data_IF_022923566422
#
_entry.id   IF_022923566422
#
_cell.length_a   1.000
_cell.length_b   1.000
_cell.length_c   1.000
_cell.angle_alpha   90.00
_cell.angle_beta   90.00
_cell.angle_gamma   90.00
#
_symmetry.space_group_name_H-M   'P 1'
#
loop_
_entity.id
_entity.type
_entity.pdbx_description
1 polymer ?
#
# COMPACT_ATOMS: atom_id res chain seq x y z
N UNK A 1 4.70 -32.95 16.21
CA UNK A 1 6.72 -32.57 15.27
C UNK A 1 6.53 -32.32 13.99
N UNK A 2 6.32 -31.04 13.36
CA UNK A 2 6.53 -30.34 12.22
C UNK A 2 7.82 -29.51 12.05
N UNK A 3 8.29 -29.84 11.15
CA UNK A 3 9.68 -29.12 11.41
C UNK A 3 9.61 -28.05 10.05
N UNK A 4 10.04 -26.82 10.08
CA UNK A 4 9.67 -25.56 9.42
C UNK A 4 10.89 -25.64 8.64
N UNK A 5 11.23 -26.41 7.00
CA UNK A 5 11.63 -26.21 5.97
C UNK A 5 12.29 -24.42 5.60
N UNK A 6 13.42 -24.32 6.06
CA UNK A 6 14.52 -23.48 5.67
C UNK A 6 14.60 -23.72 4.19
N UNK A 7 14.18 -22.70 3.42
CA UNK A 7 15.01 -22.51 1.97
C UNK A 7 15.71 -21.65 2.16
N UNK A 8 17.11 -21.99 2.15
CA UNK A 8 18.50 -21.80 1.60
C UNK A 8 18.45 -21.37 0.26
N UNK A 9 18.34 -19.95 0.01
CA UNK A 9 19.14 -19.53 -1.25
C UNK A 9 20.36 -19.70 -1.73
N UNK A 10 20.75 -20.88 -2.26
CA UNK A 10 22.31 -20.90 -2.33
C UNK A 10 22.77 -20.12 -3.88
N UNK A 11 23.50 -19.20 -3.48
CA UNK A 11 23.91 -17.84 -4.37
C UNK A 11 24.74 -18.82 -5.00
N UNK A 12 24.77 -18.84 -6.06
CA UNK A 12 25.90 -19.49 -7.50
C UNK A 12 26.11 -18.21 -8.13
N UNK A 13 27.75 -18.51 -7.70
CA UNK A 13 28.67 -18.08 -8.39
C UNK A 13 29.15 -18.09 -9.84
N UNK A 14 28.55 -16.87 -10.61
CA UNK A 14 28.91 -17.08 -12.10
C UNK A 14 30.25 -16.10 -12.26
N UNK A 15 31.01 -17.00 -12.97
CA UNK A 15 32.39 -16.45 -13.88
C UNK A 15 32.04 -15.44 -14.50
N UNK A 16 33.18 -14.20 -14.05
CA UNK A 16 33.14 -13.32 -14.66
C UNK A 16 33.51 -13.72 -16.61
N UNK A 17 32.65 -13.55 -17.64
CA UNK A 17 33.00 -13.59 -18.69
C UNK A 17 32.97 -12.06 -19.18
N UNK A 18 34.45 -11.78 -19.57
CA UNK A 18 34.17 -10.48 -20.24
C UNK A 18 33.98 -10.24 -21.74
N UNK A 19 32.60 -9.84 -21.71
CA UNK A 19 32.02 -9.45 -22.96
C UNK A 19 31.26 -7.82 -22.92
N UNK A 20 31.86 -7.17 -23.47
CA UNK A 20 31.49 -5.69 -23.50
C UNK A 20 30.31 -5.69 -24.33
N UNK A 21 29.99 -5.87 -23.30
CA UNK A 21 28.16 -5.27 -23.79
C UNK A 21 27.50 -3.75 -23.52
N UNK A 22 27.85 -2.99 -24.63
CA UNK A 22 27.60 -1.50 -24.74
C UNK A 22 25.58 -1.55 -23.95
N UNK A 23 25.95 -1.46 -22.17
CA UNK A 23 24.90 -0.63 -21.78
C UNK A 23 24.34 0.20 -22.41
N UNK A 24 23.56 0.55 -23.12
CA UNK A 24 22.30 1.62 -23.93
C UNK A 24 22.25 2.07 -22.46
N UNK A 25 22.45 3.13 -21.65
CA UNK A 25 22.44 3.81 -20.73
C UNK A 25 20.58 4.28 -20.65
N UNK A 26 19.98 3.47 -20.01
CA UNK A 26 18.89 3.36 -19.76
C UNK A 26 18.07 4.86 -19.19
N UNK A 27 18.32 5.88 -20.36
CA UNK A 27 17.62 7.07 -19.97
C UNK A 27 16.53 6.93 -18.77
N UNK A 28 16.64 6.95 -17.34
CA UNK A 28 15.61 7.31 -16.78
C UNK A 28 15.11 9.23 -16.33
N UNK A 29 13.80 8.88 -16.33
CA UNK A 29 13.20 10.00 -16.25
C UNK A 29 13.25 11.05 -14.90
N UNK A 30 14.46 12.08 -14.94
CA UNK A 30 14.88 12.92 -13.89
C UNK A 30 13.73 14.46 -13.92
N UNK A 31 13.29 15.02 -13.24
CA UNK A 31 12.56 15.69 -12.66
C UNK A 31 13.44 17.20 -13.17
N UNK A 32 13.21 17.65 -13.92
CA UNK A 32 14.11 18.78 -14.46
C UNK A 32 13.53 20.33 -13.99
N UNK A 33 14.01 20.99 -13.95
CA UNK A 33 13.54 22.60 -13.12
C UNK A 33 12.95 22.80 -14.40
N UNK A 34 13.87 22.87 -15.75
CA UNK A 34 13.40 23.73 -17.02
C UNK A 34 13.12 22.22 -17.47
N UNK A 35 12.01 22.06 -18.35
CA UNK A 35 11.22 20.90 -19.16
C UNK A 35 11.37 20.93 -20.74
N UNK A 36 11.34 19.95 -20.90
CA UNK A 36 11.80 19.83 -22.87
C UNK A 36 10.65 20.04 -23.47
N UNK A 37 10.25 20.62 -24.22
CA UNK A 37 8.66 20.40 -24.75
C UNK A 37 9.13 19.58 -26.09
N UNK A 38 8.54 18.58 -26.17
CA UNK A 38 8.58 17.11 -27.66
C UNK A 38 7.69 17.56 -28.25
N UNK A 39 8.14 17.50 -29.82
CA UNK A 39 7.56 17.76 -30.75
C UNK A 39 6.46 15.93 -30.99
N UNK A 40 5.60 16.17 -32.17
CA UNK A 40 5.32 14.89 -32.70
C UNK A 40 5.80 13.42 -32.78
N UNK A 41 7.07 13.85 -33.26
CA UNK A 41 8.16 12.77 -33.61
C UNK A 41 8.67 12.28 -32.70
N UNK A 42 8.50 12.58 -31.39
CA UNK A 42 9.24 12.38 -30.10
C UNK A 42 10.53 13.11 -29.89
N UNK A 43 11.09 14.24 -30.86
CA UNK A 43 11.84 14.49 -30.32
C UNK A 43 11.87 15.98 -29.88
N UNK A 44 12.92 16.65 -28.64
CA UNK A 44 12.90 17.23 -28.05
C UNK A 44 13.00 18.85 -29.27
N UNK A 45 12.00 19.57 -29.11
CA UNK A 45 11.79 21.00 -30.04
C UNK A 45 13.43 21.93 -29.99
N UNK A 46 13.76 22.04 -28.65
CA UNK A 46 14.58 23.07 -28.61
C UNK A 46 14.06 24.05 -27.42
N UNK A 47 12.37 24.46 -27.22
CA UNK A 47 11.72 24.82 -26.74
C UNK A 47 11.54 24.45 -25.15
N UNK A 48 12.03 25.58 -24.35
CA UNK A 48 11.99 24.74 -22.84
C UNK A 48 10.96 25.64 -21.71
N UNK A 49 9.91 24.65 -21.02
CA UNK A 49 8.98 25.45 -19.93
C UNK A 49 9.76 25.15 -18.48
N UNK A 50 9.42 26.23 -17.41
CA UNK A 50 9.93 26.26 -16.42
C UNK A 50 8.68 25.43 -15.61
N UNK A 51 9.31 23.96 -14.71
CA UNK A 51 8.43 23.93 -13.63
C UNK A 51 7.41 24.21 -13.11
N UNK A 52 6.03 24.16 -13.67
CA UNK A 52 5.48 25.11 -12.70
C UNK A 52 5.50 24.65 -11.10
N UNK A 53 5.09 25.41 -10.22
CA UNK A 53 5.13 25.73 -8.46
C UNK A 53 4.29 24.47 -8.20
N UNK A 54 2.89 24.14 -9.08
CA UNK A 54 2.30 23.09 -8.49
C UNK A 54 2.61 21.84 -8.32
N UNK A 55 3.69 21.37 -9.40
CA UNK A 55 4.70 20.43 -8.64
C UNK A 55 5.23 19.79 -7.71
N UNK A 56 6.07 21.02 -7.77
CA UNK A 56 6.61 21.25 -5.69
C UNK A 56 5.68 21.06 -4.66
N UNK A 57 4.69 21.05 -5.04
CA UNK A 57 3.63 20.54 -3.73
C UNK A 57 3.89 19.75 -3.41
N UNK A 58 3.48 19.96 -1.55
CA UNK A 58 3.30 18.73 -0.41
C UNK A 58 2.34 17.76 -1.06
N UNK A 59 3.21 16.06 -1.34
CA UNK A 59 2.14 15.19 -1.67
C UNK A 59 1.50 14.79 -0.44
N UNK A 60 0.11 14.82 -0.35
CA UNK A 60 -0.59 14.28 1.00
C UNK A 60 -1.29 13.40 0.57
N UNK A 61 -1.28 12.03 0.54
CA UNK A 61 -1.79 11.05 0.17
C UNK A 61 -3.05 11.08 0.48
N UNK A 62 -3.31 10.71 2.28
CA UNK A 62 -4.30 10.81 3.14
C UNK A 62 -5.56 11.94 2.91
N UNK A 63 -5.23 13.48 2.22
CA UNK A 63 -5.82 13.92 2.14
C UNK A 63 -6.81 13.86 0.33
N UNK A 64 -6.10 12.89 -0.54
CA UNK A 64 -5.94 12.91 -1.50
C UNK A 64 -7.10 11.78 -1.45
N UNK A 65 -7.02 10.47 -0.63
CA UNK A 65 -8.23 9.84 -0.47
C UNK A 65 -8.84 10.20 0.19
N UNK A 66 -9.38 10.67 1.19
CA UNK A 66 -10.44 11.22 1.89
C UNK A 66 -11.24 11.84 0.75
N UNK A 67 -10.61 12.85 0.10
CA UNK A 67 -11.42 13.84 -0.79
C UNK A 67 -12.20 12.97 -1.62
N UNK A 68 -11.07 12.03 -2.43
CA UNK A 68 -11.50 11.15 -3.70
C UNK A 68 -12.56 9.95 -2.90
N UNK A 69 -12.63 9.69 -1.66
CA UNK A 69 -13.48 8.67 -1.28
C UNK A 69 -14.58 9.38 -0.60
N UNK A 70 -14.94 10.90 -1.03
CA UNK A 70 -16.25 11.89 -0.77
C UNK A 70 -16.83 11.87 -2.03
N UNK A 71 -15.70 12.66 -2.61
CA UNK A 71 -16.51 13.19 -4.26
C UNK A 71 -16.48 11.77 -5.10
N UNK A 72 -16.08 10.05 -4.39
CA UNK A 72 -16.49 9.24 -5.71
C UNK A 72 -18.10 8.51 -4.56
N UNK A 73 -18.65 9.40 -4.29
CA UNK A 73 -20.02 9.16 -3.24
C UNK A 73 -21.33 9.84 -3.76
N UNK A 74 -20.49 11.01 -4.66
CA UNK A 74 -21.73 11.92 -5.51
C UNK A 74 -21.67 12.03 -6.83
N UNK A 75 -21.41 10.52 -7.30
CA UNK A 75 -22.13 10.23 -8.98
C UNK A 75 -23.01 9.00 -8.16
N UNK A 76 -23.47 8.49 -7.34
CA UNK A 76 -24.32 7.16 -7.09
C UNK A 76 -25.63 7.39 -7.32
N UNK A 77 -26.47 6.75 -7.73
CA UNK A 77 -28.00 6.48 -7.83
C UNK A 77 -28.39 6.22 -6.64
N UNK A 78 -29.26 6.60 -5.94
CA UNK A 78 -30.32 6.37 -5.17
C UNK A 78 -30.86 4.82 -5.24
N UNK A 79 -31.06 4.14 -4.61
CA UNK A 79 -31.56 3.01 -4.55
C UNK A 79 -32.38 2.57 -3.48
N UNK A 80 -33.73 2.07 -3.63
CA UNK A 80 -35.01 1.80 -2.46
C UNK A 80 -35.59 0.39 -3.10
N UNK A 81 -36.25 -0.18 -1.67
CA UNK A 81 -37.07 -1.32 -1.79
C UNK A 81 -38.34 -0.52 -2.08
N UNK A 82 -39.47 -1.49 -2.93
CA UNK A 82 -40.59 -0.84 -2.91
C UNK A 82 -41.50 -0.31 -1.43
N UNK A 83 -42.28 0.57 -0.86
CA UNK A 83 -42.66 0.87 0.42
C UNK A 83 -43.37 -0.20 1.07
N UNK A 84 -44.23 -0.59 -0.56
CA UNK A 84 -45.78 -1.25 -0.36
C UNK A 84 -45.26 -3.29 -0.16
N UNK A 85 -43.95 -3.47 -0.48
CA UNK A 85 -43.48 -4.59 -0.17
C UNK A 85 -43.27 -5.43 0.72
N UNK A 86 -43.96 -6.39 0.60
CA UNK A 86 -44.54 -7.33 2.09
C UNK A 86 -45.35 -6.90 2.83
N UNK A 87 -46.35 -5.82 2.35
CA UNK A 87 -47.37 -5.44 2.90
C UNK A 87 -48.69 -5.27 2.31
N UNK A 88 -48.79 -5.67 1.27
CA UNK A 88 -49.62 -5.75 0.16
C UNK A 88 -50.68 -7.04 0.39
N UNK A 89 -50.05 -7.99 1.71
CA UNK A 89 -50.86 -8.70 2.30
C UNK A 89 -51.42 -8.59 3.25
N UNK A 90 -53.39 -9.10 3.59
CA UNK A 90 -54.02 -9.41 4.85
C UNK A 90 -54.11 -9.99 5.31
N UNK A 91 -52.98 -9.90 6.78
CA UNK A 91 -52.70 -11.05 7.60
C UNK A 91 -53.07 -10.75 9.00
N UNK A 92 -53.54 -11.65 9.82
CA UNK A 92 -53.10 -11.39 11.11
C UNK A 92 -53.09 -12.41 12.04
N UNK A 93 -52.41 -12.24 13.22
CA UNK A 93 -52.07 -13.43 14.42
C UNK A 93 -52.97 -13.99 15.10
N UNK A 94 -52.76 -15.49 14.45
CA UNK A 94 -54.17 -16.05 15.50
C UNK A 94 -53.90 -16.42 17.01
N UNK A 95 -52.82 -15.93 17.62
CA UNK A 95 -52.60 -15.35 18.83
C UNK A 95 -52.28 -16.54 19.75
N UNK A 96 -52.43 -16.82 21.31
CA UNK A 96 -52.25 -18.16 21.66
C UNK A 96 -53.28 -19.02 21.79
N UNK A 97 -52.94 -20.35 21.93
CA UNK A 97 -54.27 -21.67 22.04
C UNK A 97 -53.89 -22.50 20.58
N UNK A 98 -53.31 -21.63 19.77
CA UNK A 98 -52.77 -22.67 18.86
C UNK A 98 -51.45 -23.45 19.04
N UNK A 99 -50.99 -24.49 18.01
CA UNK A 99 -49.37 -25.13 18.01
C UNK A 99 -48.93 -24.91 17.13
N UNK A 100 -48.90 -23.10 16.97
CA UNK A 100 -47.91 -22.54 16.01
C UNK A 100 -47.60 -21.04 16.35
N UNK A 101 -46.52 -20.17 16.41
CA UNK A 101 -45.67 -19.06 16.67
C UNK A 101 -46.99 -18.31 16.22
N UNK A 102 -46.83 -16.89 16.90
CA UNK A 102 -47.73 -15.79 17.29
C UNK A 102 -46.95 -15.30 15.80
N UNK A 103 -46.81 -15.34 15.29
CA UNK A 103 -46.33 -14.43 13.42
C UNK A 103 -47.77 -13.98 12.95
N UNK A 104 -48.46 -12.91 12.43
CA UNK A 104 -49.51 -12.65 11.41
C UNK A 104 -49.60 -13.94 10.41
N UNK A 105 -50.43 -14.29 10.15
CA UNK A 105 -50.81 -15.19 9.26
C UNK A 105 -51.52 -14.60 8.32
N UNK A 106 -51.71 -15.18 6.89
CA UNK A 106 -52.30 -14.56 5.75
C UNK A 106 -53.85 -15.25 5.51
N UNK A 107 -55.43 -14.66 5.79
CA UNK A 107 -56.44 -14.89 6.08
C UNK A 107 -56.96 -15.69 4.92
N UNK A 108 -58.11 -15.65 4.76
CA UNK A 108 -58.53 -17.07 3.93
C UNK A 108 -58.69 -18.37 4.03
N UNK A 109 -58.59 -19.31 2.95
CA UNK A 109 -58.41 -20.72 2.62
C UNK A 109 -58.69 -21.47 1.06
N UNK A 110 -58.55 -22.59 0.91
CA UNK A 110 -58.42 -22.72 -0.54
C UNK A 110 -57.12 -22.85 -1.38
N UNK A 111 -55.93 -21.95 -1.01
CA UNK A 111 -54.70 -21.62 -1.66
C UNK A 111 -53.67 -22.30 -0.56
N UNK A 112 -52.06 -22.40 -1.56
CA UNK A 112 -50.97 -23.02 -0.92
C UNK A 112 -50.57 -21.82 0.40
N UNK A 113 -51.42 -20.69 0.09
CA UNK A 113 -50.98 -18.89 0.75
C UNK A 113 -51.44 -18.47 1.68
N UNK A 114 -52.31 -19.39 2.42
CA UNK A 114 -53.74 -19.32 3.39
C UNK A 114 -52.98 -20.29 4.63
N UNK A 115 -53.10 -19.67 5.72
CA UNK A 115 -52.92 -20.13 7.13
C UNK A 115 -50.78 -19.57 7.51
N UNK A 116 -50.31 -19.19 5.85
CA UNK A 116 -48.52 -18.83 5.86
C UNK A 116 -48.48 -17.54 6.80
N UNK A 117 -47.07 -17.76 7.39
CA UNK A 117 -46.65 -16.16 8.14
C UNK A 117 -46.54 -15.39 6.84
N UNK A 118 -46.69 -13.55 7.40
CA UNK A 118 -46.57 -12.66 6.52
C UNK A 118 -45.82 -11.59 7.80
N UNK A 119 -45.71 -10.47 6.67
CA UNK A 119 -45.13 -9.17 7.76
C UNK A 119 -43.83 -9.54 8.18
N UNK A 120 -43.29 -10.16 8.75
CA UNK A 120 -41.76 -10.42 9.39
C UNK A 120 -41.09 -10.56 8.36
N UNK A 121 -39.90 -9.88 8.81
CA UNK A 121 -38.17 -10.34 8.17
C UNK A 121 -38.26 -11.65 7.95
N UNK A 122 -38.47 -12.41 9.00
CA UNK A 122 -37.96 -13.93 9.19
C UNK A 122 -39.05 -14.94 7.90
N UNK A 123 -40.09 -14.32 7.71
CA UNK A 123 -41.02 -15.22 6.70
C UNK A 123 -40.81 -14.42 5.50
N UNK A 124 -40.86 -15.58 4.34
CA UNK A 124 -40.64 -15.73 3.26
C UNK A 124 -42.26 -14.99 2.32
N UNK A 125 -41.33 -13.99 1.59
CA UNK A 125 -42.21 -13.45 1.48
C UNK A 125 -42.91 -11.86 1.47
N UNK A 126 -42.45 -11.73 3.07
CA UNK A 126 -42.59 -10.84 3.97
C UNK A 126 -41.65 -9.66 3.37
N UNK A 127 -41.89 -8.67 4.71
CA UNK A 127 -41.11 -7.05 4.56
C UNK A 127 -39.54 -7.33 4.92
N UNK A 128 -38.41 -6.71 4.44
CA UNK A 128 -36.91 -7.11 5.15
C UNK A 128 -36.87 -5.86 6.28
N UNK A 129 -36.44 -6.13 7.29
CA UNK A 129 -35.85 -5.39 8.10
C UNK A 129 -34.97 -4.07 7.60
N UNK A 130 -35.57 -3.26 8.34
CA UNK A 130 -35.42 -1.58 7.76
C UNK A 130 -35.02 -1.39 6.32
N UNK A 131 -35.75 -1.26 5.98
CA UNK A 131 -36.49 -1.41 4.14
C UNK A 131 -35.43 -0.11 4.04
N UNK A 132 -34.43 0.22 2.87
CA UNK A 132 -33.81 0.80 2.17
C UNK A 132 -34.63 1.92 2.13
N UNK A 133 -34.19 3.12 2.73
CA UNK A 133 -34.84 4.82 2.13
C UNK A 133 -33.87 5.32 0.76
N UNK A 134 -35.27 6.34 -0.03
CA UNK A 134 -34.11 7.01 -1.12
C UNK A 134 -33.65 7.88 -0.41
N UNK A 135 -34.14 8.42 0.58
CA UNK A 135 -33.88 10.14 1.58
C UNK A 135 -32.19 9.75 1.99
N UNK A 136 -31.77 8.31 2.27
CA UNK A 136 -30.00 8.06 2.90
C UNK A 136 -29.47 9.41 2.19
N UNK A 137 -28.17 9.70 3.09
CA UNK A 137 -27.71 10.49 3.05
C UNK A 137 -26.53 10.01 2.06
N UNK A 138 -26.80 10.21 0.68
CA UNK A 138 -25.75 9.41 -0.66
C UNK A 138 -24.88 10.60 -0.85
N UNK A 139 -25.00 11.89 -0.86
CA UNK A 139 -23.88 13.00 -1.30
C UNK A 139 -22.99 13.32 -0.26
N UNK A 140 -21.87 13.53 -0.35
CA UNK A 140 -21.12 14.40 0.73
C UNK A 140 -20.25 15.57 -0.22
N UNK A 141 -20.87 16.87 0.42
CA UNK A 141 -19.72 18.33 0.19
C UNK A 141 -18.43 17.99 0.99
N UNK A 142 -17.70 18.35 0.22
CA UNK A 142 -16.18 18.49 0.79
C UNK A 142 -15.30 20.12 0.71
N UNK A 143 -14.44 20.69 1.47
CA UNK A 143 -14.31 22.17 1.46
C UNK A 143 -13.36 22.30 0.22
N UNK A 144 -13.58 23.42 -0.28
CA UNK A 144 -13.03 24.07 -1.91
C UNK A 144 -11.65 23.66 -1.46
N UNK A 145 -11.14 24.52 -0.50
CA UNK A 145 -9.66 24.33 -0.37
C UNK A 145 -9.05 22.66 -0.46
N UNK A 146 -9.76 22.07 0.50
CA UNK A 146 -9.26 20.73 0.63
C UNK A 146 -9.12 19.86 -0.79
N UNK A 147 -10.10 20.37 -1.91
CA UNK A 147 -10.34 19.76 -2.81
C UNK A 147 -9.37 20.36 -4.13
N UNK A 148 -8.88 21.27 -3.65
CA UNK A 148 -7.85 22.43 -4.68
C UNK A 148 -6.26 21.75 -3.96
N UNK A 149 -6.07 21.36 -3.08
CA UNK A 149 -5.10 20.69 -2.31
C UNK A 149 -4.85 19.70 -2.67
N UNK A 150 -5.84 18.23 -2.69
CA UNK A 150 -5.77 17.09 -3.41
C UNK A 150 -5.19 16.93 -4.66
N UNK A 151 -5.76 17.88 -5.58
CA UNK A 151 -5.80 18.41 -6.97
C UNK A 151 -4.00 18.68 -7.05
N UNK A 152 -3.63 19.50 -5.88
CA UNK A 152 -2.38 20.17 -6.61
C UNK A 152 -0.86 18.70 -5.43
N UNK A 153 -1.98 17.89 -4.82
CA UNK A 153 -0.63 17.12 -4.49
C UNK A 153 -0.87 15.86 -5.38
N UNK A 154 -2.03 15.52 -6.03
CA UNK A 154 -1.98 14.48 -6.84
C UNK A 154 -1.45 14.87 -8.45
N UNK A 155 -0.69 16.23 -8.58
CA UNK A 155 -0.30 17.01 -9.86
C UNK A 155 1.17 16.42 -9.58
N UNK A 156 1.84 16.86 -8.29
CA UNK A 156 3.13 16.80 -7.88
C UNK A 156 3.63 15.41 -7.67
N UNK A 157 2.41 14.41 -7.68
CA UNK A 157 2.87 13.12 -7.65
C UNK A 157 3.48 12.30 -8.46
N UNK A 158 2.48 13.33 -9.93
CA UNK A 158 2.56 12.74 -11.82
C UNK A 158 4.00 13.45 -11.85
N UNK A 159 4.54 14.02 -11.68
CA UNK A 159 6.18 14.68 -12.00
C UNK A 159 7.45 13.54 -11.15
N UNK A 160 6.86 12.95 -10.20
CA UNK A 160 7.72 11.64 -9.04
C UNK A 160 7.95 10.44 -10.14
N UNK A 161 9.04 10.28 -10.75
CA UNK A 161 8.84 8.74 -11.48
C UNK A 161 8.55 7.77 -10.76
N UNK A 162 9.19 7.22 -9.28
CA UNK A 162 9.03 6.55 -8.84
C UNK A 162 7.39 6.32 -8.04
N UNK A 163 6.78 6.90 -8.01
CA UNK A 163 5.24 7.79 -7.58
C UNK A 163 4.54 7.01 -9.09
N UNK A 164 4.72 7.30 -10.28
CA UNK A 164 4.19 6.52 -11.53
C UNK A 164 4.23 5.08 -11.66
N UNK A 165 5.81 5.04 -11.53
CA UNK A 165 6.33 3.31 -11.71
C UNK A 165 5.12 2.47 -10.86
N UNK A 166 5.41 3.04 -9.14
CA UNK A 166 4.68 2.60 -8.01
C UNK A 166 3.45 2.11 -8.43
N UNK A 167 2.63 3.21 -9.22
CA UNK A 167 1.05 2.89 -9.52
C UNK A 167 1.25 1.81 -10.69
N UNK A 168 1.76 1.79 -11.45
CA UNK A 168 2.27 0.38 -12.55
C UNK A 168 2.04 1.13 -14.28
N UNK A 169 1.91 2.12 -13.83
CA UNK A 169 2.46 2.71 -15.29
C UNK A 169 3.33 2.10 -16.05
N UNK A 170 3.72 1.70 -17.40
CA UNK A 170 4.92 1.21 -18.39
C UNK A 170 5.79 2.62 -18.63
N UNK A 171 6.61 3.08 -17.88
CA UNK A 171 7.19 4.65 -17.88
C UNK A 171 9.12 4.68 -18.27
N UNK A 172 9.55 3.12 -18.63
CA UNK A 172 10.75 3.08 -18.58
C UNK A 172 11.32 3.07 -19.58
N UNK A 173 10.64 3.51 -20.91
CA UNK A 173 11.57 4.22 -22.15
C UNK A 173 11.13 5.77 -22.10
N UNK A 174 10.60 6.21 -20.99
CA UNK A 174 9.91 7.65 -21.49
C UNK A 174 11.14 8.65 -21.29
N UNK A 175 10.98 9.88 -21.75
CA UNK A 175 12.39 9.81 -22.02
C UNK A 175 12.69 11.68 -21.19
N UNK A 176 11.44 11.62 -20.89
CA UNK A 176 11.20 13.01 -19.02
C UNK A 176 10.11 12.70 -18.79
N UNK A 177 9.88 13.04 -17.49
CA UNK A 177 8.79 13.41 -16.61
C UNK A 177 8.78 14.59 -15.31
N UNK A 178 7.87 15.65 -15.68
CA UNK A 178 6.41 15.65 -16.39
C UNK A 178 6.50 15.14 -18.15
N UNK A 179 5.67 14.57 -19.11
CA UNK A 179 5.96 14.81 -20.14
C UNK A 179 4.94 16.14 -21.09
N UNK A 180 5.80 16.89 -22.07
CA UNK A 180 5.25 18.28 -22.39
C UNK A 180 5.60 18.05 -23.64
N UNK A 181 3.94 18.15 -24.56
CA UNK A 181 4.25 18.05 -26.11
C UNK A 181 3.90 19.13 -26.86
N UNK A 182 4.17 19.51 -27.70
CA UNK A 182 3.90 21.02 -28.56
C UNK A 182 1.81 20.41 -29.17
N UNK A 183 1.60 21.87 -29.04
CA UNK A 183 -0.03 22.08 -29.07
C UNK A 183 -0.36 21.36 -30.69
N UNK A 184 0.10 21.15 -31.47
CA UNK A 184 -0.16 20.40 -32.21
C UNK A 184 -0.79 20.01 -32.53
N UNK A 185 -0.57 19.07 -31.19
CA UNK A 185 -1.26 17.39 -30.55
C UNK A 185 -2.95 17.76 -30.40
N UNK A 186 -3.11 18.83 -30.44
CA UNK A 186 -4.50 19.75 -29.83
C UNK A 186 -5.60 19.84 -31.39
N UNK A 187 -5.43 19.65 -32.00
CA UNK A 187 -5.69 19.87 -33.62
C UNK A 187 -5.65 18.81 -34.59
N UNK A 188 -5.34 17.23 -34.00
CA UNK A 188 -5.40 16.43 -34.32
C UNK A 188 -6.94 15.71 -34.99
N UNK A 189 -7.01 15.17 -35.59
CA UNK A 189 -8.21 14.69 -36.30
C UNK A 189 -8.73 12.93 -36.30
N UNK A 190 -7.71 12.57 -36.44
CA UNK A 190 -7.61 11.12 -36.83
C UNK A 190 -7.18 10.06 -35.79
N UNK A 191 -7.35 9.26 -35.14
CA UNK A 191 -6.96 7.92 -33.77
C UNK A 191 -5.73 7.76 -34.51
N UNK A 192 -5.50 7.48 -36.06
CA UNK A 192 -3.80 6.89 -36.12
C UNK A 192 -2.60 7.83 -36.15
N UNK A 193 -3.05 8.87 -36.09
CA UNK A 193 -2.41 10.46 -35.49
C UNK A 193 -1.88 10.24 -34.29
N UNK A 194 -2.67 10.02 -33.64
CA UNK A 194 -2.68 9.98 -32.10
C UNK A 194 -1.95 8.85 -31.62
N UNK A 195 -2.43 7.69 -32.03
CA UNK A 195 -1.45 6.28 -31.67
C UNK A 195 0.07 6.50 -32.48
N UNK A 196 0.19 6.91 -33.61
CA UNK A 196 1.42 7.35 -34.18
C UNK A 196 2.17 8.03 -32.78
N UNK A 197 1.62 8.84 -32.90
CA UNK A 197 2.36 10.17 -31.62
C UNK A 197 2.36 9.56 -30.38
N UNK A 198 1.69 8.12 -29.87
CA UNK A 198 1.86 7.38 -28.97
C UNK A 198 2.97 6.58 -28.49
N UNK A 199 3.08 6.36 -30.26
CA UNK A 199 4.44 5.14 -30.20
C UNK A 199 5.58 6.08 -30.19
N UNK A 200 5.64 7.23 -30.92
CA UNK A 200 6.70 7.84 -30.60
C UNK A 200 7.15 8.83 -29.73
N UNK A 201 6.33 8.97 -28.32
CA UNK A 201 6.15 9.37 -27.08
C UNK A 201 6.68 8.18 -26.46
N UNK A 202 6.46 6.51 -26.88
CA UNK A 202 7.33 5.44 -26.12
C UNK A 202 6.18 5.40 -24.80
N UNK A 203 5.27 5.67 -25.18
CA UNK A 203 4.05 5.78 -24.25
C UNK A 203 3.49 4.48 -24.36
N UNK A 204 3.15 4.07 -25.69
CA UNK A 204 2.19 2.86 -26.29
C UNK A 204 2.47 1.30 -25.20
N UNK A 205 3.67 1.38 -24.73
CA UNK A 205 4.02 -0.47 -24.05
C UNK A 205 2.57 0.36 -22.43
N UNK A 206 2.11 1.22 -22.09
CA UNK A 206 1.35 1.67 -21.51
C UNK A 206 -0.31 1.25 -21.56
N UNK A 207 -0.18 1.57 -22.94
CA UNK A 207 -1.26 0.85 -23.33
C UNK A 207 -1.48 -0.55 -23.95
N UNK A 208 -0.80 -1.27 -24.56
CA UNK A 208 -0.35 -2.59 -24.60
C UNK A 208 -0.53 -2.96 -22.93
N UNK A 209 -0.70 -2.41 -22.26
CA UNK A 209 -0.93 -2.92 -20.56
C UNK A 209 -2.33 -3.40 -20.56
N UNK A 210 -2.77 -1.83 -21.12
CA UNK A 210 -4.56 -1.54 -20.86
C UNK A 210 -4.97 -3.28 -21.83
N UNK A 211 -4.64 -3.04 -22.97
CA UNK A 211 -5.37 -3.89 -23.92
C UNK A 211 -5.02 -5.22 -23.29
N UNK A 212 -3.58 -5.70 -22.48
CA UNK A 212 -3.88 -7.31 -22.00
C UNK A 212 -4.45 -7.39 -20.50
N UNK A 213 -4.89 -6.54 -20.01
CA UNK A 213 -5.67 -5.98 -18.78
C UNK A 213 -7.49 -6.40 -19.20
N UNK A 214 -7.82 -6.21 -20.35
CA UNK A 214 -9.04 -6.53 -20.78
C UNK A 214 -9.69 -7.91 -20.44
N UNK A 215 -10.22 -8.03 -19.37
CA UNK A 215 -10.65 -9.30 -19.16
C UNK A 215 -12.54 -8.93 -18.33
N UNK A 216 -13.56 -10.21 -17.68
CA UNK A 216 -14.52 -10.17 -17.80
C UNK A 216 -14.60 -9.68 -16.44
N UNK A 217 -15.57 -8.97 -15.66
CA UNK A 217 -15.63 -8.81 -14.58
C UNK A 217 -16.18 -9.91 -13.77
N UNK A 218 -15.97 -10.28 -12.56
CA UNK A 218 -16.47 -11.32 -11.30
C UNK A 218 -17.40 -10.47 -10.91
N UNK A 219 -18.73 -12.01 -10.88
CA UNK A 219 -19.38 -11.48 -10.15
C UNK A 219 -21.20 -11.10 -10.71
N UNK A 220 -21.99 -10.47 -9.77
CA UNK A 220 -23.09 -9.93 -10.58
C UNK A 220 -22.72 -8.61 -11.50
N UNK A 221 -22.54 -8.32 -11.28
CA UNK A 221 -22.01 -6.42 -12.52
C UNK A 221 -22.50 -7.08 -13.62
N UNK A 222 -22.02 -8.13 -13.85
CA UNK A 222 -22.08 -8.85 -15.54
C UNK A 222 -23.46 -8.59 -16.41
N UNK A 223 -24.64 -8.70 -15.33
CA UNK A 223 -26.21 -8.38 -15.19
C UNK A 223 -26.44 -6.70 -15.33
N UNK A 224 -25.34 -6.06 -15.24
CA UNK A 224 -25.58 -4.70 -14.30
C UNK A 224 -24.43 -3.43 -14.87
N UNK A 225 -25.08 -4.07 -16.66
CA UNK A 225 -24.08 -3.29 -17.37
C UNK A 225 -22.85 -3.20 -17.61
N UNK A 226 -22.18 -3.67 -16.59
CA UNK A 226 -20.51 -3.30 -16.47
C UNK A 226 -19.70 -4.83 -16.65
N UNK A 227 -19.76 -5.56 -17.50
CA UNK A 227 -19.65 -6.79 -17.84
C UNK A 227 -18.15 -6.35 -17.87
N UNK A 228 -17.68 -5.99 -18.31
CA UNK A 228 -15.74 -5.56 -19.07
C UNK A 228 -15.52 -4.52 -18.16
N UNK A 229 -13.74 -5.52 -17.74
CA UNK A 229 -12.73 -4.08 -16.85
C UNK A 229 -11.68 -4.09 -17.58
N UNK A 230 -11.11 -3.25 -17.48
CA UNK A 230 -9.75 -2.76 -17.75
C UNK A 230 -8.79 -1.92 -17.23
N UNK A 231 -7.66 -1.81 -17.20
CA UNK A 231 -6.52 -0.73 -16.48
C UNK A 231 -6.89 0.41 -16.87
N UNK A 232 -6.62 1.47 -15.97
CA UNK A 232 -6.61 3.35 -17.09
C UNK A 232 -4.98 3.13 -16.94
N UNK A 233 -5.28 3.34 -18.76
CA UNK A 233 -3.78 3.88 -18.88
C UNK A 233 -3.60 5.39 -18.31
N UNK A 234 -2.68 6.20 -19.81
CA UNK A 234 -2.23 7.77 -19.49
C UNK A 234 -3.34 8.64 -19.73
N UNK A 235 -2.94 9.48 -18.59
CA UNK A 235 -3.79 10.91 -19.23
C UNK A 235 -3.62 12.23 -19.92
N UNK A 236 -4.06 12.64 -20.40
CA UNK A 236 -4.13 13.22 -21.65
C UNK A 236 -4.77 14.46 -21.24
N UNK A 237 -3.76 16.16 -20.81
CA UNK A 237 -4.20 17.32 -20.46
C UNK A 237 -4.27 17.94 -21.65
N UNK A 238 -4.98 18.64 -22.21
CA UNK A 238 -4.92 19.96 -23.19
C UNK A 238 -5.74 21.34 -22.58
N UNK A 239 -5.35 22.35 -23.71
CA UNK A 239 -5.49 23.97 -23.25
C UNK A 239 -7.39 23.58 -23.76
N UNK A 240 -7.16 23.70 -25.10
CA UNK A 240 -8.45 23.99 -26.10
C UNK A 240 -8.62 22.54 -26.89
N UNK A 241 -10.21 22.33 -27.34
CA UNK A 241 -10.25 21.13 -27.80
C UNK A 241 -10.48 21.51 -29.28
N UNK A 242 -9.68 21.41 -30.01
CA UNK A 242 -9.77 21.08 -31.81
C UNK A 242 -9.63 20.08 -32.48
N UNK A 243 -10.55 18.72 -32.00
CA UNK A 243 -10.51 17.90 -32.42
C UNK A 243 -9.60 16.70 -31.34
N UNK A 244 -8.71 16.88 -30.56
CA UNK A 244 -8.20 16.12 -29.51
C UNK A 244 -8.91 15.28 -29.06
N UNK A 245 -10.74 15.71 -28.70
CA UNK A 245 -11.19 14.35 -28.16
C UNK A 245 -11.38 13.68 -29.00
N UNK A 246 -11.99 13.71 -30.26
CA UNK A 246 -12.06 12.74 -31.56
C UNK A 246 -11.23 11.93 -32.00
N UNK A 247 -9.81 12.21 -31.78
CA UNK A 247 -8.57 11.73 -32.07
C UNK A 247 -8.16 10.38 -31.32
N UNK A 248 -8.44 11.08 -29.64
CA UNK A 248 -8.07 9.85 -28.48
C UNK A 248 -9.34 9.28 -27.75
N UNK A 249 -10.22 9.87 -28.21
CA UNK A 249 -11.90 9.10 -27.08
C UNK A 249 -11.76 7.21 -27.69
N UNK A 250 -11.20 7.14 -29.11
CA UNK A 250 -11.07 6.01 -29.35
C UNK A 250 -10.09 4.77 -28.80
N UNK A 251 -9.11 5.35 -28.08
CA UNK A 251 -7.78 4.44 -27.64
C UNK A 251 -8.15 3.93 -26.44
N UNK A 252 -8.20 2.55 -26.32
CA UNK A 252 -8.76 2.11 -24.83
C UNK A 252 -7.59 2.54 -23.67
N UNK A 253 -8.30 2.61 -22.42
CA UNK A 253 -7.43 3.73 -21.01
C UNK A 253 -7.05 5.05 -20.99
N UNK A 254 -7.24 5.72 -21.89
CA UNK A 254 -6.84 7.32 -22.41
C UNK A 254 -7.84 7.72 -21.69
N UNK A 255 -7.62 9.05 -20.90
CA UNK A 255 -8.43 9.64 -19.84
C UNK A 255 -7.86 10.94 -20.52
N UNK A 256 -8.89 11.96 -20.80
CA UNK A 256 -9.16 13.25 -21.86
C UNK A 256 -9.31 14.34 -20.50
N UNK A 257 -8.31 15.14 -20.48
CA UNK A 257 -8.77 16.17 -19.31
C UNK A 257 -8.70 17.69 -19.71
N UNK A 258 -9.53 18.73 -19.59
CA UNK A 258 -9.39 20.26 -20.02
C UNK A 258 -8.29 20.68 -18.45
N UNK A 259 -7.23 21.57 -18.88
CA UNK A 259 -6.39 22.36 -17.67
C UNK A 259 -7.25 22.76 -16.80
N UNK A 260 -8.48 23.67 -17.17
CA UNK A 260 -9.45 24.57 -16.54
C UNK A 260 -10.37 23.63 -14.97
N UNK A 261 -10.64 22.27 -15.78
CA UNK A 261 -11.71 21.12 -15.29
C UNK A 261 -10.89 20.48 -14.43
N UNK A 262 -9.66 20.24 -13.85
CA UNK A 262 -9.16 19.55 -13.89
C UNK A 262 -9.75 18.33 -12.50
N UNK A 263 -9.76 16.94 -12.80
CA UNK A 263 -10.85 16.39 -11.63
C UNK A 263 -9.73 15.11 -10.93
N UNK A 264 -10.10 15.08 -9.76
CA UNK A 264 -9.13 14.52 -8.92
C UNK A 264 -9.50 12.65 -9.08
N UNK A 265 -11.01 12.29 -9.09
CA UNK A 265 -11.19 10.76 -9.52
C UNK A 265 -10.35 10.21 -10.86
N UNK A 266 -10.54 11.30 -11.79
CA UNK A 266 -9.44 10.89 -13.01
C UNK A 266 -7.83 11.01 -13.00
N UNK A 267 -7.44 12.08 -12.19
CA UNK A 267 -6.00 12.18 -11.86
C UNK A 267 -5.79 10.83 -10.48
N UNK A 268 -6.46 11.08 -9.76
CA UNK A 268 -5.71 9.95 -9.07
C UNK A 268 -6.93 8.40 -8.80
N UNK A 269 -6.99 7.89 -9.69
CA UNK A 269 -8.11 6.71 -10.21
C UNK A 269 -8.29 5.93 -8.21
N UNK A 270 -9.29 5.50 -8.05
CA UNK A 270 -9.26 4.73 -6.71
C UNK A 270 -8.21 5.47 -5.23
N UNK A 271 -8.27 6.40 -5.40
CA UNK A 271 -7.13 7.41 -4.45
C UNK A 271 -5.74 7.21 -4.24
N UNK A 272 -5.34 6.45 -5.09
CA UNK A 272 -3.65 6.53 -5.48
C UNK A 272 -3.01 7.48 -5.95
N UNK A 273 -2.26 8.13 -5.86
CA UNK A 273 -1.77 9.38 -6.44
C UNK A 273 -0.76 8.70 -7.20
N UNK A 274 0.04 9.25 -8.29
CA UNK A 274 1.06 9.04 -9.67
C UNK A 274 0.24 8.31 -10.85
N UNK A 275 -0.58 8.97 -11.12
CA UNK A 275 -1.23 8.75 -12.13
C UNK A 275 0.09 9.64 -13.46
N UNK A 276 0.35 8.50 -14.79
CA UNK A 276 0.86 9.57 -15.65
C UNK A 276 0.28 10.14 -16.63
N UNK A 277 0.47 11.42 -16.90
CA UNK A 277 -0.34 12.36 -17.36
C UNK A 277 0.85 12.96 -18.27
N UNK A 278 0.22 13.62 -19.66
CA UNK A 278 0.88 13.58 -20.66
C UNK A 278 0.47 15.33 -21.38
N UNK A 279 0.99 16.05 -21.09
CA UNK A 279 0.86 17.40 -21.15
C UNK A 279 0.70 18.46 -22.55
N UNK A 280 -0.01 19.07 -23.14
CA UNK A 280 -0.02 19.71 -24.17
C UNK A 280 1.37 21.49 -23.46
N UNK A 281 1.85 22.16 -24.40
CA UNK A 281 2.82 22.90 -23.76
C UNK A 281 1.53 23.95 -23.14
N UNK A 282 0.48 24.66 -24.07
CA UNK A 282 -0.25 25.50 -23.34
C UNK A 282 -1.28 24.96 -22.03
N UNK A 283 -1.07 23.81 -22.00
CA UNK A 283 -2.12 23.50 -20.80
C UNK A 283 -0.92 24.05 -19.50
N UNK A 284 0.72 23.03 -19.78
CA UNK A 284 1.45 23.37 -18.99
C UNK A 284 1.63 24.60 -18.49
N UNK A 285 1.91 25.47 -19.30
CA UNK A 285 1.95 27.23 -19.18
C UNK A 285 0.99 27.51 -17.85
N UNK A 286 -0.23 27.02 -18.69
CA UNK A 286 -1.74 27.69 -17.97
C UNK A 286 -1.93 26.97 -16.14
N UNK A 287 -0.77 26.12 -16.50
CA UNK A 287 -1.17 25.66 -14.47
C UNK A 287 -0.43 26.78 -13.35
N UNK A 288 0.95 27.28 -14.17
CA UNK A 288 0.60 29.01 -12.85
C UNK A 288 0.39 29.85 -13.20
N UNK A 289 -0.87 30.28 -14.13
CA UNK A 289 -1.75 30.70 -14.02
C UNK A 289 -3.39 30.68 -12.98
N UNK A 290 -2.98 28.88 -13.20
CA UNK A 290 -4.28 27.91 -12.13
C UNK A 290 -4.36 28.43 -11.15
N UNK A 291 -3.14 28.19 -10.57
CA UNK A 291 -2.59 27.92 -9.16
C UNK A 291 -1.33 28.55 -8.69
N UNK A 292 -0.98 29.59 -9.09
CA UNK A 292 0.15 30.35 -9.22
C UNK A 292 1.19 30.04 -7.97
N UNK A 293 2.60 30.78 -7.86
CA UNK A 293 3.45 30.31 -7.32
C UNK A 293 3.37 31.02 -5.76
N UNK A 294 4.41 30.36 -4.50
CA UNK A 294 3.64 30.62 -3.14
C UNK A 294 4.37 32.03 -2.93
N UNK A 295 4.85 32.94 -4.19
CA UNK A 295 5.04 34.22 -4.12
C UNK A 295 4.23 34.82 -4.97
N UNK A 296 3.21 34.26 -5.79
CA UNK A 296 2.14 35.13 -6.32
C UNK A 296 1.04 34.28 -6.42
N UNK A 297 0.02 34.46 -6.08
CA UNK A 297 -1.28 33.96 -5.34
C UNK A 297 -1.89 33.59 -7.38
N UNK A 298 -2.86 32.66 -7.47
CA UNK A 298 -3.46 32.10 -8.40
C UNK A 298 -4.08 33.29 -9.34
N UNK A 299 -4.28 33.53 -10.61
CA UNK A 299 -4.89 34.48 -11.52
C UNK A 299 -6.33 34.45 -11.46
N UNK A 300 -6.70 33.13 -12.28
CA UNK A 300 -7.67 32.49 -12.05
C UNK A 300 -8.99 31.89 -11.21
N UNK A 301 -8.28 32.08 -9.94
CA UNK A 301 -8.72 31.56 -8.90
C UNK A 301 -8.65 32.50 -7.55
N UNK A 302 -10.33 32.83 -7.15
CA UNK A 302 -10.04 33.88 -6.31
C UNK A 302 -9.23 33.34 -4.86
N UNK A 303 -8.76 33.93 -4.12
CA UNK A 303 -8.27 33.66 -2.67
C UNK A 303 -7.82 32.19 -2.82
N UNK A 304 -6.41 32.13 -3.69
CA UNK A 304 -6.24 31.03 -3.93
C UNK A 304 -4.56 31.24 -3.83
N UNK A 305 -3.62 30.61 -2.87
CA UNK A 305 -2.32 29.79 -2.99
C UNK A 305 -1.83 28.70 -2.49
N UNK A 306 -0.83 28.57 -3.24
CA UNK A 306 -0.52 27.61 -3.24
C UNK A 306 -0.03 26.68 -1.34
N UNK A 307 -0.36 25.56 -1.17
CA UNK A 307 -0.30 24.85 0.00
C UNK A 307 1.38 24.82 0.76
N UNK A 308 1.48 25.35 1.92
CA UNK A 308 2.60 25.54 2.58
C UNK A 308 3.20 24.30 2.71
N UNK A 309 4.71 23.81 3.10
CA UNK A 309 5.44 22.73 3.37
C UNK A 309 5.01 22.75 4.82
N UNK A 310 5.34 21.82 5.77
CA UNK A 310 5.63 21.42 6.99
C UNK A 310 7.08 21.38 7.16
N UNK A 311 7.74 20.63 6.52
CA UNK A 311 9.07 20.51 6.25
C UNK A 311 9.72 20.77 4.71
N UNK A 312 10.89 21.34 4.86
CA UNK A 312 11.56 21.82 3.89
C UNK A 312 12.34 21.27 2.92
N UNK A 313 12.96 20.53 3.63
CA UNK A 313 13.94 19.45 3.17
C UNK A 313 13.37 17.97 3.72
N UNK A 314 12.70 17.23 2.97
CA UNK A 314 12.29 15.79 3.43
C UNK A 314 13.18 14.66 3.68
N UNK A 315 14.69 15.21 3.00
CA UNK A 315 15.72 13.70 3.07
C UNK A 315 15.88 13.98 4.53
N UNK A 316 15.68 13.15 5.25
CA UNK A 316 16.10 12.42 6.53
C UNK A 316 17.30 12.01 6.44
N UNK A 317 17.48 11.33 5.10
CA UNK A 317 18.91 10.58 5.68
C UNK A 317 19.64 11.72 5.60
N UNK A 318 20.14 12.57 4.86
CA UNK A 318 21.31 13.91 4.38
C UNK A 318 20.85 14.62 5.98
N UNK A 319 19.58 14.90 6.25
CA UNK A 319 19.38 15.79 7.82
C UNK A 319 20.52 14.61 8.53
N UNK A 320 20.12 13.41 9.08
CA UNK A 320 20.31 12.63 10.11
C UNK A 320 21.75 12.37 9.85
N UNK A 321 22.91 12.35 8.74
CA UNK A 321 24.10 12.36 8.83
C UNK A 321 24.98 13.98 8.55
N UNK A 322 24.01 14.59 8.64
CA UNK A 322 24.54 15.98 9.22
C UNK A 322 25.86 16.37 10.11
N UNK A 323 27.23 16.86 10.28
CA UNK A 323 28.19 16.94 10.94
C UNK A 323 27.38 17.78 12.31
N UNK A 324 26.94 18.87 12.03
CA UNK A 324 25.81 19.37 12.77
C UNK A 324 25.38 18.02 14.01
N UNK A 325 24.32 17.55 13.16
CA UNK A 325 23.77 16.51 14.09
C UNK A 325 24.69 15.21 14.79
N UNK A 326 26.03 14.73 13.63
CA UNK A 326 26.41 13.84 14.36
C UNK A 326 27.59 13.88 15.07
N UNK A 327 28.02 15.33 15.81
CA UNK A 327 28.54 15.90 16.56
C UNK A 327 27.94 15.90 17.81
N UNK A 328 26.58 16.20 18.10
CA UNK A 328 25.67 16.07 19.26
C UNK A 328 25.06 15.20 20.00
N UNK A 329 25.34 13.59 18.59
CA UNK A 329 24.61 12.22 19.28
C UNK A 329 25.85 12.15 19.75
N UNK A 330 25.62 10.91 20.89
CA UNK A 330 26.12 10.00 21.60
C UNK A 330 26.66 9.00 20.90
N UNK A 331 27.65 8.20 21.31
CA UNK A 331 27.86 6.78 20.32
C UNK A 331 26.48 5.55 20.68
N UNK A 332 25.99 5.17 19.29
CA UNK A 332 25.13 3.79 19.56
C UNK A 332 25.43 2.48 20.27
N UNK A 333 24.25 2.24 20.88
CA UNK A 333 24.31 1.32 21.69
C UNK A 333 23.54 0.05 20.94
N UNK A 334 24.26 -0.66 19.96
CA UNK A 334 23.93 -1.47 19.19
C UNK A 334 24.24 -3.17 20.14
N UNK A 335 24.75 -3.30 21.27
CA UNK A 335 24.75 -4.56 21.80
C UNK A 335 23.18 -4.94 22.60
N UNK A 336 22.58 -6.00 21.75
CA UNK A 336 21.52 -6.58 22.49
C UNK A 336 21.76 -7.52 23.27
N UNK A 337 21.07 -6.97 25.13
CA UNK A 337 21.40 -7.76 25.84
C UNK A 337 20.52 -9.04 26.07
N UNK A 338 20.52 -10.15 25.43
CA UNK A 338 19.22 -11.26 25.59
C UNK A 338 19.48 -12.00 27.20
N UNK A 339 18.55 -12.28 27.58
CA UNK A 339 18.70 -13.33 28.58
C UNK A 339 19.39 -13.81 28.68
N UNK A 340 20.16 -14.20 29.67
CA UNK A 340 20.77 -15.36 30.05
C UNK A 340 20.13 -16.55 30.69
N UNK A 341 20.20 -17.84 30.67
CA UNK A 341 20.04 -18.68 30.95
C UNK A 341 20.30 -18.63 32.42
N UNK A 342 20.00 -18.80 33.35
CA UNK A 342 20.56 -19.26 35.06
C UNK A 342 20.76 -19.78 35.30
N UNK A 343 22.01 -20.97 34.87
CA UNK A 343 22.39 -22.33 35.18
C UNK A 343 22.84 -22.01 36.24
N UNK A 344 22.40 -23.30 37.14
CA UNK A 344 22.66 -23.54 38.80
C UNK A 344 23.99 -24.20 38.88
N UNK A 345 24.21 -22.94 39.66
CA UNK A 345 26.40 -23.27 40.12
C UNK A 345 26.50 -24.56 40.59
N UNK A 346 26.04 -25.44 41.48
CA UNK A 346 25.99 -26.37 42.28
C UNK A 346 25.91 -27.41 41.37
N UNK A 347 25.00 -27.52 40.55
CA UNK A 347 25.45 -28.73 39.11
C UNK A 347 26.45 -28.24 38.07
N UNK A 348 26.72 -26.89 38.03
CA UNK A 348 27.17 -26.30 37.06
C UNK A 348 28.62 -26.15 37.32
N UNK A 349 29.66 -27.43 37.18
CA UNK A 349 31.36 -26.26 37.95
C UNK A 349 31.54 -24.76 37.23
N UNK A 350 31.72 -25.03 36.05
CA UNK A 350 31.93 -23.79 35.36
C UNK A 350 31.47 -22.30 35.54
N UNK A 351 30.15 -22.51 36.02
CA UNK A 351 29.71 -21.19 36.85
C UNK A 351 29.82 -21.05 38.08
N UNK A 352 29.86 -22.18 38.61
CA UNK A 352 30.65 -22.25 40.21
C UNK A 352 31.63 -21.01 40.36
N UNK A 353 32.70 -21.60 39.22
CA UNK A 353 34.08 -21.32 39.22
C UNK A 353 33.79 -19.20 38.75
N UNK A 354 32.71 -19.06 37.92
CA UNK A 354 32.75 -18.14 37.11
C UNK A 354 32.22 -17.04 38.42
N UNK A 355 31.43 -17.60 39.40
CA UNK A 355 30.67 -16.66 40.23
C UNK A 355 31.94 -16.72 41.67
N UNK A 356 32.81 -17.69 41.74
CA UNK A 356 33.18 -17.92 43.30
C UNK A 356 34.63 -19.13 42.21
N UNK A 357 35.77 -18.56 41.83
CA UNK A 357 37.41 -18.71 41.60
C UNK A 357 37.69 -19.90 42.98
N UNK A 358 37.77 -19.73 43.94
CA UNK A 358 37.67 -20.19 44.98
C UNK A 358 37.37 -21.33 44.92
N UNK A 359 36.12 -21.92 44.70
CA UNK A 359 35.74 -23.46 45.11
C UNK A 359 36.36 -24.45 44.47
N UNK A 360 37.35 -23.78 42.95
CA UNK A 360 38.20 -24.92 42.53
C UNK A 360 39.56 -25.44 43.34
N UNK A 361 39.91 -24.50 44.40
CA UNK A 361 40.62 -24.91 45.01
C UNK A 361 40.10 -25.91 46.13
N UNK A 362 39.11 -25.40 46.66
CA UNK A 362 38.52 -25.73 48.09
C UNK A 362 38.34 -27.48 47.67
N UNK A 363 37.22 -27.43 46.09
CA UNK A 363 36.93 -28.93 45.92
C UNK A 363 38.29 -29.77 46.02
N UNK A 364 39.03 -29.28 44.80
CA UNK A 364 40.31 -30.01 44.47
C UNK A 364 41.06 -30.42 45.99
N UNK A 365 41.14 -29.46 47.04
CA UNK A 365 41.57 -30.23 48.45
C UNK A 365 40.71 -30.96 49.14
N UNK A 366 39.50 -30.88 49.00
CA UNK A 366 38.65 -32.29 49.61
C UNK A 366 38.41 -33.23 48.71
N UNK A 367 38.81 -33.19 47.00
CA UNK A 367 39.34 -34.48 46.79
C UNK A 367 40.17 -35.48 47.20
N UNK A 368 41.37 -34.90 47.21
CA UNK A 368 42.94 -35.29 47.54
C UNK A 368 42.88 -35.21 48.97
N UNK A 369 42.23 -34.66 49.98
CA UNK A 369 41.75 -35.44 51.31
C UNK A 369 40.86 -36.29 51.39
N UNK A 370 40.05 -36.60 50.99
CA UNK A 370 39.29 -38.18 50.74
C UNK A 370 39.73 -39.03 50.18
N UNK A 371 40.33 -39.03 49.06
CA UNK A 371 41.55 -40.34 48.24
C UNK A 371 42.47 -40.64 49.45
N UNK A 372 43.18 -39.50 50.33
CA UNK A 372 44.27 -39.72 51.34
C UNK A 372 43.42 -40.37 52.80
N UNK A 373 42.31 -40.08 52.91
CA UNK A 373 41.80 -40.72 53.91
C UNK A 373 41.11 -42.09 54.00
N UNK A 374 40.59 -42.47 52.93
CA UNK A 374 39.80 -43.57 52.09
C UNK A 374 41.02 -44.49 51.65
N UNK A 375 42.29 -44.19 51.31
CA UNK A 375 43.93 -45.10 51.12
C UNK A 375 44.16 -45.23 52.81
N UNK A 376 44.26 -44.76 53.08
CA UNK A 376 44.73 -44.47 54.99
C UNK A 376 43.45 -45.49 55.79
N UNK A 377 42.20 -45.90 55.13
CA UNK A 377 40.95 -46.40 55.95
C UNK A 377 41.24 -48.03 55.27
N UNK A 378 41.66 -48.52 54.02
CA UNK A 378 41.82 -49.33 53.29
C UNK A 378 43.27 -50.18 54.02
N UNK A 379 44.09 -49.19 54.37
CA UNK A 379 45.72 -49.15 54.80
C UNK A 379 45.33 -49.49 56.27
N UNK A 380 44.41 -49.72 57.03
CA UNK A 380 43.91 -49.97 58.44
C UNK A 380 43.41 -51.25 58.27
N UNK A 381 42.30 -51.16 57.35
CA UNK A 381 41.29 -52.37 57.03
C UNK A 381 42.28 -54.00 56.74
N UNK A 382 43.60 -53.35 55.95
CA UNK A 382 44.57 -54.15 55.61
C UNK A 382 45.60 -54.78 56.65
N UNK A 383 45.82 -53.62 57.25
CA UNK A 383 46.26 -54.04 59.36
C UNK A 383 45.40 -54.43 59.48
N UNK A 384 44.28 -54.77 59.84
CA UNK A 384 43.43 -54.95 61.21
C UNK A 384 43.52 -56.87 61.27
N UNK A 385 43.51 -57.39 61.96
CA UNK A 385 43.88 -58.80 62.63
C UNK A 385 42.38 -59.25 61.83
N UNK A 386 43.14 -60.40 61.05
CA UNK A 386 41.57 -61.35 60.96
C UNK A 386 41.14 -61.75 62.01
N UNK A 387 39.70 -62.38 61.64
CA UNK A 387 38.76 -62.88 62.67
C UNK A 387 39.54 -63.91 63.48
N UNK A 388 40.41 -64.98 62.95
CA UNK A 388 40.68 -65.75 63.55
C UNK A 388 42.20 -65.45 64.19
N UNK A 389 42.91 -64.09 64.25
CA UNK A 389 43.56 -63.74 65.60
C UNK A 389 43.31 -63.15 67.18
N UNK A 390 41.73 -62.65 66.70
CA UNK A 390 40.53 -62.09 67.86
C UNK A 390 40.40 -63.46 69.08
N UNK A 391 39.94 -64.20 68.28
CA UNK A 391 39.25 -65.12 68.88
C UNK A 391 40.35 -65.59 69.72
N UNK A 392 41.71 -66.26 69.43
CA UNK A 392 42.72 -66.78 70.20
C UNK A 392 42.69 -65.76 71.76
N UNK A 393 42.91 -64.59 71.43
CA UNK A 393 43.28 -63.48 72.69
C UNK A 393 42.05 -63.78 73.68
N UNK A 394 40.87 -64.12 73.16
CA UNK A 394 39.60 -64.31 74.43
C UNK A 394 39.40 -65.97 74.53
N UNK A 395 40.32 -66.93 74.25
CA UNK A 395 40.19 -68.29 74.62
C UNK A 395 40.91 -68.29 76.20
N UNK A 396 42.24 -66.90 76.42
CA UNK A 396 43.16 -67.37 77.47
C UNK A 396 42.53 -66.18 78.27
N UNK A 397 41.54 -65.51 78.56
CA UNK A 397 41.19 -64.43 79.50
C UNK A 397 39.64 -65.00 80.47
#
# INVERSE_FOLDING_TARGET
>A
MERPVCFLFRLGRVRDGRGRATLRAATMACARPLISVYSEKGEALGKNVTLPAVFKAPIRPDVVNFVHTNLRKNNRQPYAVSELAGHQTSAESWGTGRAVARIPRVRGGGTHRSGQGAFGNMCRGGRMFAPTKTWRRWHRRVNTTQKRYAICSALAASALPALVMSKGHRIEEIPELPLVVEDKVESYKKTKEAVLLLKKLKAWNDIKKVYASQRMRAGKGKMRNRRRIQRRGPCIIYNEDNGIIRAFRNIPGITLLDVNKLNLLRLAPGGHVGRFCIWTESAFRKLDDLYGTWRKAATLKSDYNLPMHKMTNTDIGRIMRSQEIQKALRAPKKKIHCRVLKKNPLKNLRIMIKLNPYAKTMRRNTILRHARNHKLKEEKKAKAPTPKALLKAKAEA
#
